data_IF_157633814042
#
_entry.id   IF_157633814042
#
_cell.length_a   1.000
_cell.length_b   1.000
_cell.length_c   1.000
_cell.angle_alpha   90.00
_cell.angle_beta   90.00
_cell.angle_gamma   90.00
#
_symmetry.space_group_name_H-M   'P 1'
#
loop_
_entity.id
_entity.type
_entity.pdbx_description
1 polymer ?
#
# COMPACT_ATOMS: atom_id res chain seq x y z
N UNK A 1 -22.92 0.13 4.76
CA UNK A 1 -21.37 -0.08 4.18
C UNK A 1 -21.58 0.10 2.83
N UNK A 2 -22.29 -0.46 2.00
CA UNK A 2 -22.02 -0.02 0.18
C UNK A 2 -22.66 1.42 0.54
N UNK A 3 -23.31 1.99 1.12
CA UNK A 3 -23.98 3.23 0.88
C UNK A 3 -23.04 4.87 1.19
N UNK A 4 -22.20 4.78 2.30
CA UNK A 4 -20.81 5.27 2.15
C UNK A 4 -20.38 5.45 1.33
N UNK A 5 -19.28 4.73 1.10
CA UNK A 5 -18.75 4.41 -0.54
C UNK A 5 -19.41 4.81 -1.71
N UNK A 6 -20.90 4.41 -1.90
CA UNK A 6 -21.47 5.09 -3.01
C UNK A 6 -21.77 6.35 -2.82
N UNK A 7 -22.31 7.02 -1.59
CA UNK A 7 -22.16 8.72 -1.65
C UNK A 7 -20.83 9.01 -1.75
N UNK A 8 -19.91 8.59 -1.35
CA UNK A 8 -18.58 9.18 -1.71
C UNK A 8 -18.04 8.93 -3.27
N UNK A 9 -18.30 7.84 -4.18
CA UNK A 9 -17.99 7.63 -5.61
C UNK A 9 -19.21 8.51 -6.06
N UNK A 10 -20.61 9.31 -5.59
CA UNK A 10 -21.49 9.80 -6.22
C UNK A 10 -20.79 11.43 -5.83
N UNK A 11 -20.28 11.62 -5.03
CA UNK A 11 -19.57 12.81 -4.71
C UNK A 11 -18.43 12.99 -5.80
N UNK A 12 -17.62 12.38 -6.15
CA UNK A 12 -16.49 12.28 -7.04
C UNK A 12 -17.00 12.30 -8.27
N UNK A 13 -17.83 11.43 -8.83
CA UNK A 13 -19.03 11.93 -10.40
C UNK A 13 -19.07 12.92 -10.71
N UNK A 14 -20.23 13.63 -9.28
CA UNK A 14 -20.60 15.24 -9.60
C UNK A 14 -19.70 16.21 -9.94
N UNK A 15 -18.49 16.04 -9.94
CA UNK A 15 -17.15 16.65 -10.09
C UNK A 15 -17.64 18.44 -9.44
N UNK A 16 -17.97 18.70 -8.37
CA UNK A 16 -18.62 19.50 -7.55
C UNK A 16 -17.76 20.71 -7.13
N UNK A 17 -17.91 21.82 -7.44
CA UNK A 17 -17.05 23.23 -7.00
C UNK A 17 -17.44 23.81 -5.66
N UNK A 18 -15.90 24.20 -5.05
CA UNK A 18 -16.38 24.87 -4.16
C UNK A 18 -16.79 25.63 -4.16
N UNK A 19 -17.79 25.91 -2.62
CA UNK A 19 -18.22 26.76 -2.56
C UNK A 19 -20.12 26.70 -2.65
N UNK A 20 -20.02 25.91 -3.94
CA UNK A 20 -21.12 25.42 -4.46
C UNK A 20 -22.18 25.02 -3.53
N UNK A 21 -23.18 25.50 -3.53
CA UNK A 21 -24.50 24.51 -2.78
C UNK A 21 -24.63 23.30 -2.63
N UNK A 22 -24.28 22.57 -3.94
CA UNK A 22 -24.33 20.90 -4.18
C UNK A 22 -23.57 20.45 -2.93
N UNK A 23 -21.58 21.53 -3.21
CA UNK A 23 -20.64 20.64 -2.77
C UNK A 23 -20.61 20.88 -1.09
N UNK A 24 -21.52 21.56 -0.43
CA UNK A 24 -21.86 22.01 0.98
C UNK A 24 -22.89 20.90 1.43
N UNK A 25 -23.95 20.70 0.32
CA UNK A 25 -25.13 19.50 0.60
C UNK A 25 -24.24 18.22 0.51
N UNK A 26 -23.21 18.24 -0.47
CA UNK A 26 -22.77 16.55 -0.01
C UNK A 26 -21.49 17.02 1.57
N UNK A 27 -20.86 17.42 1.56
CA UNK A 27 -20.11 17.57 2.39
C UNK A 27 -20.94 17.65 3.76
N UNK A 28 -22.01 18.55 4.17
CA UNK A 28 -22.49 18.38 5.27
C UNK A 28 -23.33 16.74 5.31
N UNK A 29 -23.94 16.68 4.75
CA UNK A 29 -24.35 15.30 4.31
C UNK A 29 -24.43 14.11 4.93
N UNK A 30 -22.72 14.01 4.25
CA UNK A 30 -21.79 13.50 4.68
C UNK A 30 -21.28 13.12 6.30
N UNK A 31 -20.71 14.53 6.59
CA UNK A 31 -20.26 15.23 7.81
C UNK A 31 -21.70 14.29 8.91
N UNK A 32 -22.77 15.03 8.76
CA UNK A 32 -23.43 14.18 9.62
C UNK A 32 -24.50 13.29 10.14
N UNK A 33 -24.99 12.90 8.46
CA UNK A 33 -25.07 11.56 8.34
C UNK A 33 -24.43 9.89 9.33
N UNK A 34 -23.20 10.40 8.91
CA UNK A 34 -21.95 9.46 9.66
C UNK A 34 -21.45 9.69 10.81
N UNK A 35 -21.72 11.17 11.52
CA UNK A 35 -21.63 11.27 12.54
C UNK A 35 -19.82 11.76 12.80
N UNK A 36 -19.33 11.80 11.46
CA UNK A 36 -17.79 12.96 11.26
C UNK A 36 -17.53 13.47 12.15
N UNK A 37 -18.31 14.41 13.11
CA UNK A 37 -17.97 15.00 13.98
C UNK A 37 -17.67 14.67 15.04
N UNK A 38 -17.81 13.43 15.89
CA UNK A 38 -17.69 12.95 16.64
C UNK A 38 -15.91 11.72 16.39
N UNK A 39 -15.62 11.56 15.40
CA UNK A 39 -15.01 10.83 14.70
C UNK A 39 -13.60 11.69 14.21
N UNK A 40 -13.70 12.60 13.55
CA UNK A 40 -12.84 13.13 12.88
C UNK A 40 -12.81 15.06 13.46
N UNK A 41 -11.40 15.24 13.52
CA UNK A 41 -11.36 16.79 13.51
C UNK A 41 -12.04 17.27 11.92
N UNK A 42 -12.74 18.59 12.32
CA UNK A 42 -13.61 19.15 11.25
C UNK A 42 -12.39 19.17 10.28
N UNK A 43 -10.98 20.12 10.32
CA UNK A 43 -10.02 20.02 9.39
C UNK A 43 -9.78 19.20 8.85
N UNK A 44 -9.13 17.74 9.30
CA UNK A 44 -9.44 16.49 8.67
C UNK A 44 -10.04 15.93 7.40
N UNK A 45 -11.65 16.07 8.08
CA UNK A 45 -12.47 15.77 7.35
C UNK A 45 -12.21 16.62 5.97
N UNK A 46 -12.86 18.30 5.84
CA UNK A 46 -12.65 19.31 5.38
C UNK A 46 -10.98 19.11 3.97
N UNK A 47 -10.29 18.35 4.83
CA UNK A 47 -9.13 18.02 3.86
C UNK A 47 -9.80 16.65 2.91
N UNK A 48 -9.96 16.19 3.24
CA UNK A 48 -10.17 14.60 2.78
C UNK A 48 -10.91 14.83 1.98
N UNK A 49 -12.52 15.27 2.41
CA UNK A 49 -13.66 15.92 1.15
C UNK A 49 -12.81 16.51 0.23
N UNK A 50 -12.49 17.46 0.63
CA UNK A 50 -11.52 18.32 -0.75
C UNK A 50 -10.80 17.41 -1.82
N UNK A 51 -9.95 16.83 -1.34
CA UNK A 51 -9.22 15.87 -2.09
C UNK A 51 -10.38 14.72 -2.51
N UNK A 52 -11.21 14.41 -2.38
CA UNK A 52 -12.05 13.54 -2.48
C UNK A 52 -13.07 14.26 -3.50
N UNK A 53 -12.90 15.58 -3.70
CA UNK A 53 -13.86 16.00 -4.51
C UNK A 53 -13.10 17.10 -5.80
N UNK A 54 -11.70 16.57 -5.52
CA UNK A 54 -10.26 17.78 -6.53
C UNK A 54 -10.71 19.50 -6.05
N UNK A 55 -11.36 19.79 -5.13
CA UNK A 55 -11.27 20.97 -4.46
C UNK A 55 -10.42 21.48 -3.15
N UNK A 56 -9.59 20.89 -2.89
CA UNK A 56 -8.43 20.66 -2.13
C UNK A 56 -7.06 21.70 -2.84
N UNK A 57 -7.06 22.50 -1.86
CA UNK A 57 -5.68 23.48 -1.97
C UNK A 57 -4.40 22.80 -2.39
N UNK A 58 -4.56 21.14 -2.29
CA UNK A 58 -3.41 20.45 -2.59
C UNK A 58 -3.79 19.88 -3.91
N UNK A 59 -2.51 19.00 -4.42
CA UNK A 59 -2.88 18.51 -5.64
C UNK A 59 -4.32 17.64 -5.86
N UNK A 60 -4.76 17.76 -6.89
CA UNK A 60 -5.66 17.15 -6.70
C UNK A 60 -5.93 16.18 -8.64
N UNK A 61 -5.92 14.63 -8.27
CA UNK A 61 -5.99 13.65 -8.93
C UNK A 61 -6.98 12.29 -8.43
N UNK A 62 -7.07 11.66 -9.67
CA UNK A 62 -7.80 10.09 -9.51
C UNK A 62 -7.42 9.41 -7.93
N UNK A 63 -6.03 9.52 -8.01
CA UNK A 63 -5.18 8.41 -7.06
C UNK A 63 -5.86 9.41 -5.37
N UNK A 64 -5.68 10.44 -5.56
CA UNK A 64 -5.29 11.27 -4.44
C UNK A 64 -7.43 11.27 -3.70
N UNK A 65 -7.89 11.74 -4.70
CA UNK A 65 -9.57 10.68 -4.72
C UNK A 65 -10.16 9.97 -4.45
N UNK A 66 -9.27 8.41 -4.60
CA UNK A 66 -9.27 7.67 -4.27
C UNK A 66 -8.74 7.26 -2.57
N UNK A 67 -7.93 7.79 -2.29
CA UNK A 67 -7.57 7.65 -1.38
C UNK A 67 -7.89 8.61 0.12
N UNK A 68 -8.46 9.05 -0.48
CA UNK A 68 -9.08 10.29 0.12
C UNK A 68 -11.02 9.50 0.66
N UNK A 69 -11.24 9.22 -0.22
CA UNK A 69 -12.23 7.51 0.03
C UNK A 69 -12.14 6.70 0.99
N UNK A 70 -11.50 5.89 0.49
CA UNK A 70 -10.43 4.99 1.30
C UNK A 70 -10.32 5.47 2.97
N UNK A 71 -9.54 6.38 3.06
CA UNK A 71 -9.59 6.97 4.49
C UNK A 71 -10.80 7.19 5.27
N UNK A 72 -11.51 8.54 4.43
CA UNK A 72 -13.49 8.11 5.31
C UNK A 72 -13.82 7.60 5.21
N UNK A 73 -13.69 6.44 4.53
CA UNK A 73 -14.54 4.82 4.70
C UNK A 73 -13.82 3.99 6.12
N UNK A 74 -12.93 4.37 6.46
CA UNK A 74 -11.17 3.54 7.19
C UNK A 74 -12.21 4.01 8.54
N UNK A 75 -12.09 5.43 8.68
CA UNK A 75 -12.03 6.18 10.00
C UNK A 75 -13.74 6.20 10.78
N UNK A 76 -14.35 5.89 9.38
CA UNK A 76 -16.11 5.60 9.82
C UNK A 76 -16.03 3.86 10.49
N UNK A 77 -15.02 3.01 10.20
CA UNK A 77 -15.33 1.91 10.60
C UNK A 77 -14.18 1.39 11.68
N UNK A 78 -13.28 1.97 12.19
CA UNK A 78 -12.36 2.12 13.66
C UNK A 78 -13.26 2.74 14.44
N UNK A 79 -14.00 3.65 14.28
CA UNK A 79 -14.55 4.36 15.36
C UNK A 79 -15.79 3.62 15.69
N UNK A 80 -16.40 2.67 14.80
CA UNK A 80 -18.01 1.94 14.71
C UNK A 80 -17.41 0.18 14.73
N UNK A 81 -16.54 0.05 14.72
CA UNK A 81 -15.69 -1.65 14.74
C UNK A 81 -16.29 -2.41 15.92
N UNK A 82 -17.10 -1.46 17.01
CA UNK A 82 -17.59 -2.66 17.95
C UNK A 82 -19.47 -2.95 17.29
N UNK A 83 -19.74 -2.12 15.82
CA UNK A 83 -20.92 -2.17 15.47
C UNK A 83 -20.84 -2.85 14.41
N UNK A 84 -19.91 -3.58 13.67
CA UNK A 84 -19.46 -3.77 12.92
C UNK A 84 -19.51 -5.42 12.76
N UNK A 85 -18.37 -5.57 14.26
CA UNK A 85 -18.39 -6.84 14.13
C UNK A 85 -19.48 -7.64 14.76
N UNK A 86 -19.98 -6.90 15.46
CA UNK A 86 -22.02 -7.11 15.62
C UNK A 86 -23.60 -7.05 14.60
N UNK A 87 -22.66 -5.98 13.64
CA UNK A 87 -23.59 -6.85 12.30
C UNK A 87 -22.96 -7.73 11.59
N UNK A 88 -21.73 -8.11 11.26
CA UNK A 88 -20.81 -9.49 11.14
C UNK A 88 -21.55 -10.68 11.71
N UNK A 89 -21.80 -10.67 12.78
CA UNK A 89 -22.10 -11.43 13.94
C UNK A 89 -23.92 -11.95 13.79
N UNK A 90 -24.85 -10.64 13.43
CA UNK A 90 -26.26 -10.54 13.19
C UNK A 90 -26.80 -10.93 11.89
N UNK A 91 -25.85 -10.53 10.79
CA UNK A 91 -26.44 -10.94 8.99
C UNK A 91 -25.72 -12.50 8.87
N UNK A 92 -25.46 -13.33 9.65
CA UNK A 92 -24.98 -14.66 9.86
C UNK A 92 -23.96 -15.22 8.69
N UNK A 93 -23.03 -14.23 8.24
CA UNK A 93 -21.29 -14.61 7.82
C UNK A 93 -20.81 -14.92 8.63
N UNK A 94 -20.97 -16.70 9.38
CA UNK A 94 -19.59 -16.50 9.74
C UNK A 94 -19.11 -17.35 9.11
N UNK A 95 -18.13 -16.58 9.08
CA UNK A 95 -16.49 -17.22 8.65
C UNK A 95 -15.33 -16.59 9.27
N UNK A 96 -15.34 -16.29 10.92
CA UNK A 96 -14.14 -16.43 11.21
C UNK A 96 -13.42 -17.99 11.95
N UNK A 97 -13.34 -18.68 11.12
CA UNK A 97 -13.20 -19.99 11.73
C UNK A 97 -11.25 -19.83 11.84
N UNK A 98 -10.93 -19.29 12.96
CA UNK A 98 -10.04 -19.38 13.70
C UNK A 98 -9.00 -21.26 12.87
N UNK A 99 -8.52 -21.18 11.70
CA UNK A 99 -7.67 -22.34 11.38
C UNK A 99 -6.50 -22.30 11.71
N UNK A 100 -5.82 -23.40 12.34
CA UNK A 100 -5.27 -23.69 13.12
C UNK A 100 -4.38 -24.98 11.81
N UNK A 101 -3.80 -24.35 11.09
CA UNK A 101 -2.79 -24.87 9.94
C UNK A 101 -2.35 -26.17 10.21
N UNK A 102 -2.65 -27.43 10.42
CA UNK A 102 -1.56 -28.49 9.96
C UNK A 102 -1.17 -28.27 9.02
N UNK A 103 -0.08 -28.96 8.88
CA UNK A 103 1.03 -28.65 7.62
C UNK A 103 0.43 -29.80 6.36
N UNK A 104 0.05 -29.49 5.29
CA UNK A 104 0.01 -30.04 4.39
C UNK A 104 0.92 -30.78 3.02
N UNK A 105 1.36 -31.84 3.33
CA UNK A 105 2.35 -33.04 2.64
C UNK A 105 1.37 -32.35 0.98
N UNK A 106 2.49 -32.25 0.06
CA UNK A 106 2.38 -32.16 -1.34
C UNK A 106 1.88 -33.48 -1.79
N UNK A 107 0.89 -33.39 -3.03
CA UNK A 107 0.64 -33.42 -3.89
C UNK A 107 -0.20 -32.44 -5.13
N UNK A 108 0.28 -32.64 -6.28
CA UNK A 108 0.22 -31.97 -7.70
C UNK A 108 -1.30 -31.23 -8.30
N UNK A 109 -0.98 -30.26 -8.91
CA UNK A 109 -1.54 -29.76 -9.87
C UNK A 109 -2.82 -28.56 -10.22
N UNK A 110 -2.74 -27.90 -9.83
CA UNK A 110 -3.55 -26.46 -10.28
C UNK A 110 -2.80 -25.55 -10.82
N UNK A 111 -1.80 -24.67 -11.70
CA UNK A 111 -0.70 -24.22 -11.87
C UNK A 111 -1.62 -22.86 -11.55
N UNK A 112 -1.23 -21.91 -10.71
CA UNK A 112 -1.25 -20.16 -10.58
C UNK A 112 -0.30 -19.94 -11.55
N UNK A 113 -0.74 -19.71 -12.61
CA UNK A 113 -0.10 -19.18 -13.77
C UNK A 113 0.62 -17.46 -13.20
N UNK A 114 2.19 -17.65 -13.23
CA UNK A 114 2.88 -16.84 -12.55
C UNK A 114 3.03 -15.81 -13.59
N UNK A 115 2.53 -14.03 -13.17
CA UNK A 115 2.46 -13.08 -14.39
C UNK A 115 4.00 -12.43 -14.37
N UNK A 116 4.66 -12.79 -15.19
CA UNK A 116 5.83 -12.54 -15.36
C UNK A 116 6.84 -12.62 -15.08
N UNK A 117 7.18 -14.06 -14.92
CA UNK A 117 8.76 -14.57 -14.59
C UNK A 117 9.36 -13.95 -15.83
N UNK A 118 10.76 -13.41 -15.43
CA UNK A 118 11.74 -13.09 -16.32
C UNK A 118 12.31 -14.32 -16.91
N UNK A 119 13.03 -14.45 -17.93
CA UNK A 119 14.52 -15.35 -18.42
C UNK A 119 15.22 -15.79 -17.30
N UNK A 120 15.04 -15.28 -16.71
CA UNK A 120 16.33 -15.45 -15.64
C UNK A 120 15.44 -15.30 -13.88
N UNK A 121 16.58 -16.94 -13.86
CA UNK A 121 16.22 -17.46 -12.05
C UNK A 121 17.14 -16.58 -11.08
N UNK A 122 18.52 -15.97 -11.87
CA UNK A 122 19.24 -15.02 -10.85
C UNK A 122 19.10 -13.88 -11.79
N UNK A 123 19.42 -12.52 -10.84
CA UNK A 123 19.30 -11.45 -11.33
C UNK A 123 20.79 -11.43 -11.85
N UNK A 124 20.86 -10.41 -13.40
CA UNK A 124 22.18 -9.99 -14.21
C UNK A 124 22.72 -9.22 -13.16
N UNK A 125 24.52 -9.39 -13.18
CA UNK A 125 25.34 -9.38 -12.62
C UNK A 125 25.75 -9.95 -11.22
N UNK A 126 24.90 -10.55 -11.01
CA UNK A 126 24.65 -11.42 -9.15
C UNK A 126 25.11 -13.05 -9.47
N UNK A 127 26.08 -13.48 -8.50
CA UNK A 127 25.86 -14.64 -8.31
C UNK A 127 24.59 -15.79 -7.40
N UNK A 128 24.75 -17.14 -8.13
CA UNK A 128 23.68 -17.50 -6.71
C UNK A 128 24.03 -17.70 -5.72
N UNK A 129 25.39 -17.80 -5.09
CA UNK A 129 25.69 -17.38 -3.57
C UNK A 129 25.54 -15.91 -3.21
N UNK A 130 25.79 -14.90 -3.50
CA UNK A 130 25.46 -13.37 -3.32
C UNK A 130 23.61 -13.32 -3.11
N UNK A 131 22.71 -14.23 -4.19
CA UNK A 131 21.44 -13.84 -4.32
C UNK A 131 21.50 -14.90 -2.97
N UNK A 132 21.42 -15.85 -2.57
CA UNK A 132 21.06 -16.51 -2.17
C UNK A 132 21.26 -16.22 -0.33
N UNK A 133 22.63 -15.68 0.10
CA UNK A 133 22.93 -14.44 0.49
C UNK A 133 22.29 -13.55 1.09
N UNK A 134 21.81 -12.50 -0.29
CA UNK A 134 20.96 -11.32 -0.03
C UNK A 134 19.97 -11.81 0.69
N UNK A 135 19.00 -13.00 0.19
CA UNK A 135 17.92 -13.67 0.50
C UNK A 135 17.89 -13.42 1.95
N UNK A 136 18.80 -14.35 2.51
CA UNK A 136 18.79 -14.81 3.86
C UNK A 136 18.64 -12.95 4.87
N UNK A 137 19.56 -12.47 3.78
CA UNK A 137 19.49 -11.14 5.22
C UNK A 137 17.90 -10.18 5.04
N UNK A 138 17.55 -10.41 3.95
CA UNK A 138 16.29 -9.84 3.81
C UNK A 138 15.28 -10.34 4.58
N UNK A 139 15.00 -11.64 4.22
CA UNK A 139 13.99 -12.26 5.05
C UNK A 139 14.32 -12.62 6.51
N UNK A 140 15.22 -12.43 6.99
CA UNK A 140 15.69 -12.37 8.59
C UNK A 140 14.99 -11.08 9.13
N UNK A 141 15.40 -9.96 8.15
CA UNK A 141 14.93 -8.58 8.54
C UNK A 141 13.03 -7.81 8.05
N UNK A 142 12.72 -8.56 7.12
CA UNK A 142 11.61 -8.04 6.70
C UNK A 142 10.44 -9.33 6.58
N UNK A 143 11.46 -10.56 7.19
CA UNK A 143 9.93 -11.58 7.18
C UNK A 143 8.42 -11.36 7.93
N UNK A 144 8.81 -10.62 9.25
CA UNK A 144 7.67 -9.99 9.73
C UNK A 144 6.86 -9.58 9.20
N UNK A 145 7.02 -8.75 7.89
CA UNK A 145 6.27 -8.01 7.23
C UNK A 145 5.69 -8.53 6.14
N UNK A 146 6.27 -9.20 5.42
CA UNK A 146 6.28 -10.35 4.34
C UNK A 146 6.96 -11.24 4.02
N UNK A 147 6.62 -12.73 3.18
CA UNK A 147 7.37 -13.52 2.64
C UNK A 147 7.74 -13.15 1.28
N UNK A 148 6.79 -12.20 0.30
CA UNK A 148 6.96 -12.45 -0.60
C UNK A 148 7.75 -10.99 -1.17
N UNK A 149 8.82 -11.60 -2.10
CA UNK A 149 10.01 -10.88 -1.97
C UNK A 149 10.67 -10.94 -3.19
N UNK A 150 10.87 -9.76 -4.08
CA UNK A 150 10.89 -9.94 -5.45
C UNK A 150 12.35 -9.21 -5.74
N UNK A 151 13.28 -9.52 -6.49
CA UNK A 151 14.01 -8.38 -7.61
C UNK A 151 13.12 -8.06 -8.41
N UNK A 152 13.01 -6.94 -8.74
CA UNK A 152 12.58 -6.42 -10.16
C UNK A 152 13.47 -5.48 -10.74
N UNK A 153 13.33 -4.65 -11.78
CA UNK A 153 14.31 -3.47 -12.54
C UNK A 153 14.97 -4.35 -13.35
N UNK A 154 15.59 -3.75 -14.43
CA UNK A 154 16.44 -3.68 -15.03
C UNK A 154 17.56 -5.46 -14.94
N UNK A 155 17.42 -5.38 -13.64
CA UNK A 155 18.41 -6.53 -13.53
C UNK A 155 17.84 -7.70 -13.28
N UNK A 156 16.87 -7.89 -13.27
CA UNK A 156 15.64 -8.72 -13.32
C UNK A 156 15.60 -9.37 -14.55
N UNK A 157 15.46 -7.81 -15.34
CA UNK A 157 15.06 -8.49 -16.91
C UNK A 157 16.14 -8.65 -17.71
N UNK A 158 17.09 -8.44 -17.35
CA UNK A 158 18.44 -8.64 -17.90
C UNK A 158 19.24 -7.48 -18.68
N UNK A 159 18.32 -5.93 -18.87
CA UNK A 159 19.18 -5.15 -19.21
C UNK A 159 19.36 -4.23 -18.72
N UNK A 160 20.24 -4.67 -17.42
CA UNK A 160 21.15 -3.65 -17.06
C UNK A 160 22.56 -3.44 -17.51
N UNK A 161 23.02 -1.79 -17.09
CA UNK A 161 23.90 -1.09 -17.35
C UNK A 161 24.53 -1.94 -16.25
N UNK A 162 25.96 -1.44 -16.07
CA UNK A 162 27.09 -2.17 -15.43
C UNK A 162 27.23 -1.59 -13.98
N UNK A 163 26.68 -0.07 -14.15
CA UNK A 163 26.85 0.93 -12.96
C UNK A 163 25.04 0.63 -12.75
N UNK A 164 24.27 0.18 -13.24
CA UNK A 164 22.49 0.11 -12.71
C UNK A 164 23.01 -0.71 -11.25
N UNK A 165 22.06 -0.20 -10.58
CA UNK A 165 21.30 -0.66 -8.70
C UNK A 165 20.37 -2.15 -9.05
N UNK A 166 20.53 -2.62 -8.17
CA UNK A 166 19.69 -3.54 -8.22
C UNK A 166 18.45 -3.59 -7.27
N UNK A 167 17.26 -3.77 -7.64
CA UNK A 167 15.77 -3.30 -6.76
C UNK A 167 15.41 -4.42 -6.15
N UNK A 168 15.66 -4.86 -4.76
CA UNK A 168 14.21 -5.68 -4.32
C UNK A 168 12.99 -4.50 -3.99
N UNK A 169 11.88 -5.25 -3.76
CA UNK A 169 10.75 -5.35 -3.53
C UNK A 169 10.07 -6.40 -2.59
N UNK A 170 9.49 -5.68 -1.26
CA UNK A 170 9.28 -6.39 0.14
C UNK A 170 7.45 -6.01 -0.60
N UNK A 171 6.67 -7.10 -1.40
CA UNK A 171 5.15 -6.74 -1.79
C UNK A 171 4.17 -6.98 0.05
N UNK A 172 3.34 -5.93 -0.24
CA UNK A 172 2.66 -6.39 0.59
C UNK A 172 1.09 -6.19 0.45
N UNK A 173 0.31 -7.04 0.93
CA UNK A 173 -1.06 -6.59 0.43
C UNK A 173 -1.50 -4.80 0.70
N UNK A 174 -2.59 -4.89 -0.13
CA UNK A 174 -3.26 -3.23 0.09
C UNK A 174 -3.79 -2.79 1.42
N UNK A 175 -4.27 -3.74 2.33
CA UNK A 175 -4.50 -3.64 4.09
C UNK A 175 -2.85 -3.51 4.93
N UNK A 176 -2.16 -4.16 4.14
CA UNK A 176 -0.60 -4.11 4.88
C UNK A 176 -0.19 -2.71 4.96
N UNK A 177 -0.22 -2.33 3.29
CA UNK A 177 0.77 -1.45 2.75
C UNK A 177 -0.30 -0.33 3.52
N UNK A 178 -1.62 -0.06 3.70
CA UNK A 178 -1.97 1.20 4.30
C UNK A 178 -1.97 1.47 5.99
N UNK A 179 -1.72 -0.31 6.68
CA UNK A 179 -1.17 -0.43 7.87
C UNK A 179 -0.01 0.39 7.68
N UNK A 180 1.06 0.23 7.06
CA UNK A 180 2.28 0.59 7.10
C UNK A 180 2.56 1.91 7.29
N UNK A 181 1.60 2.69 5.74
CA UNK A 181 1.83 4.14 5.93
C UNK A 181 1.29 4.67 7.00
N UNK A 182 0.06 4.13 7.66
CA UNK A 182 0.09 4.51 9.03
C UNK A 182 1.00 4.65 9.81
N UNK A 183 1.69 3.81 10.26
CA UNK A 183 2.48 3.35 11.10
C UNK A 183 4.01 4.06 11.16
N UNK A 184 4.30 4.25 9.57
CA UNK A 184 5.83 4.90 9.15
C UNK A 184 5.52 6.71 9.44
N UNK A 185 4.29 7.28 8.68
CA UNK A 185 3.83 8.18 8.73
C UNK A 185 3.31 9.03 9.68
N UNK A 186 2.48 8.63 10.48
CA UNK A 186 1.33 8.80 11.27
C UNK A 186 0.68 10.00 10.87
N UNK A 187 0.21 11.00 11.45
CA UNK A 187 -0.93 11.90 11.38
C UNK A 187 0.17 13.11 11.09
N UNK A 188 0.79 13.46 9.50
CA UNK A 188 1.63 14.72 9.67
C UNK A 188 1.21 15.61 9.18
N UNK A 189 1.47 16.81 9.72
CA UNK A 189 0.80 18.40 9.85
C UNK A 189 0.83 18.63 7.92
N UNK A 190 -0.91 19.05 8.27
CA UNK A 190 -1.00 19.68 6.77
C UNK A 190 0.41 20.57 6.30
N UNK A 191 0.50 20.41 4.96
CA UNK A 191 1.39 20.98 4.39
C UNK A 191 3.06 20.61 4.55
N UNK A 192 2.97 19.44 5.42
CA UNK A 192 4.39 19.68 5.59
C UNK A 192 5.19 18.26 4.40
N UNK A 193 6.58 18.25 4.62
CA UNK A 193 7.55 17.28 3.62
C UNK A 193 6.95 16.20 4.00
N UNK A 194 6.55 15.64 5.58
CA UNK A 194 6.38 14.42 5.27
C UNK A 194 4.98 14.13 5.28
N UNK A 195 3.73 15.13 5.12
CA UNK A 195 2.72 14.86 4.80
C UNK A 195 2.64 15.06 2.54
N UNK A 196 3.66 15.59 2.46
CA UNK A 196 4.22 15.62 0.77
C UNK A 196 4.81 13.64 0.40
N UNK A 197 5.84 12.70 1.51
CA UNK A 197 6.44 11.96 1.09
C UNK A 197 5.03 11.05 0.94
N UNK A 198 4.60 11.34 2.35
CA UNK A 198 3.08 10.24 2.93
C UNK A 198 2.34 9.97 1.39
N UNK A 199 1.75 11.42 1.06
CA UNK A 199 0.68 11.11 -0.11
C UNK A 199 1.79 10.62 -1.75
N UNK A 200 2.99 10.97 -1.28
CA UNK A 200 3.53 10.28 -2.81
C UNK A 200 3.65 9.01 -2.61
N UNK A 201 3.89 8.05 -1.36
CA UNK A 201 4.08 6.95 -1.41
C UNK A 201 2.92 5.92 -1.33
N UNK A 202 1.51 6.91 -1.20
CA UNK A 202 0.15 6.53 -1.29
C UNK A 202 -0.16 6.50 -3.31
N UNK A 203 0.42 7.35 -3.70
CA UNK A 203 0.12 7.52 -5.09
C UNK A 203 0.90 6.76 -6.18
N UNK A 204 2.14 6.59 -5.47
CA UNK A 204 3.02 5.38 -6.26
C UNK A 204 2.77 3.87 -5.97
N UNK A 205 2.11 3.72 -4.84
CA UNK A 205 1.86 2.23 -4.07
C UNK A 205 3.33 2.15 -3.68
N UNK A 206 4.38 2.77 -3.32
CA UNK A 206 5.63 2.54 -2.71
C UNK A 206 6.12 3.51 -1.65
N UNK A 207 6.91 2.42 -0.92
CA UNK A 207 7.42 2.95 0.94
C UNK A 207 8.81 3.07 0.45
N UNK A 208 9.46 3.89 0.43
CA UNK A 208 11.32 3.99 -0.02
C UNK A 208 11.79 3.50 1.26
N UNK A 209 12.69 2.87 1.21
CA UNK A 209 14.22 2.65 2.29
C UNK A 209 14.15 3.51 3.53
N UNK A 210 14.34 4.63 3.12
CA UNK A 210 14.60 5.84 4.08
C UNK A 210 13.35 5.67 5.03
N UNK A 211 12.21 5.88 4.50
CA UNK A 211 10.76 5.98 5.19
C UNK A 211 10.24 4.36 5.63
N UNK A 212 10.71 3.71 5.34
CA UNK A 212 10.49 1.78 5.63
C UNK A 212 11.08 1.52 6.78
N UNK A 213 12.07 2.67 7.29
CA UNK A 213 13.28 2.16 8.28
C UNK A 213 13.98 0.91 7.52
N UNK A 214 14.52 0.91 6.09
CA UNK A 214 15.50 -0.37 6.06
C UNK A 214 16.64 0.27 5.55
N UNK A 215 17.36 1.62 6.09
CA UNK A 215 18.34 1.83 5.52
C UNK A 215 19.92 1.01 6.11
N UNK A 216 19.71 0.19 7.20
CA UNK A 216 20.70 -0.20 7.63
C UNK A 216 20.56 -1.60 6.82
N UNK A 217 19.70 -2.48 6.44
CA UNK A 217 19.50 -3.32 5.82
C UNK A 217 20.00 -3.06 4.11
N UNK A 218 20.00 -1.77 3.82
CA UNK A 218 20.42 -1.74 2.45
C UNK A 218 21.70 -1.42 2.15
N UNK A 219 22.49 -0.64 3.36
CA UNK A 219 23.59 -0.89 3.66
C UNK A 219 24.20 -2.21 3.38
N UNK A 220 23.57 -3.34 4.72
CA UNK A 220 24.47 -4.50 4.23
C UNK A 220 24.16 -5.24 2.91
N UNK A 221 22.97 -5.36 2.50
CA UNK A 221 22.63 -5.58 1.14
C UNK A 221 23.89 -5.03 -0.06
N UNK A 222 24.36 -3.22 -0.38
CA UNK A 222 25.47 -3.27 -0.68
C UNK A 222 26.42 -3.59 -0.39
N UNK A 223 26.98 -3.92 0.97
CA UNK A 223 28.23 -4.41 0.64
C UNK A 223 27.94 -6.03 0.77
N UNK A 224 27.56 -6.82 0.86
CA UNK A 224 27.05 -8.45 -0.02
C UNK A 224 27.18 -8.56 -1.35
N UNK A 225 26.56 -7.84 -1.60
CA UNK A 225 26.63 -7.52 -3.51
C UNK A 225 27.54 -6.79 -4.00
N UNK A 226 27.98 -6.03 -3.29
CA UNK A 226 29.02 -5.28 -4.23
C UNK A 226 28.82 -3.75 -4.92
N UNK A 227 27.03 -3.45 -4.86
CA UNK A 227 27.00 -2.91 -6.15
C UNK A 227 25.98 -1.93 -5.12
N UNK A 228 25.12 -1.09 -5.76
CA UNK A 228 24.34 -0.12 -5.25
C UNK A 228 23.04 -0.93 -5.33
N UNK A 229 22.11 -0.64 -4.48
CA UNK A 229 20.79 -1.47 -3.88
C UNK A 229 19.86 -0.36 -3.33
N UNK A 230 18.81 -0.75 -4.19
CA UNK A 230 17.18 0.05 -3.88
C UNK A 230 16.45 -1.04 -3.40
N UNK A 231 15.88 -0.72 -2.09
CA UNK A 231 14.93 -1.51 -1.33
C UNK A 231 13.31 -1.22 -1.03
N UNK A 232 12.38 -1.68 -1.09
CA UNK A 232 11.02 -1.00 -1.19
C UNK A 232 10.26 -1.79 -0.40
N UNK A 233 9.29 -1.14 -0.06
CA UNK A 233 7.55 -1.90 0.71
C UNK A 233 6.86 -1.35 -1.10
N UNK A 234 6.21 -2.46 -1.57
CA UNK A 234 5.23 -2.21 -2.40
C UNK A 234 4.21 -2.75 -2.44
N UNK A 235 3.15 -1.99 -2.99
CA UNK A 235 1.84 -2.13 -2.88
C UNK A 235 1.42 -3.62 -3.92
N UNK A 236 1.29 -5.06 -3.62
CA UNK A 236 0.67 -5.75 -4.43
C UNK A 236 -0.23 -4.93 -5.65
N UNK A 237 -0.13 -5.44 -6.79
CA UNK A 237 -1.29 -4.96 -7.85
C UNK A 237 -0.80 -3.39 -7.77
N UNK A 238 -0.14 -2.63 -7.71
CA UNK A 238 0.06 -1.06 -7.74
C UNK A 238 0.81 -0.73 -8.72
N UNK A 239 0.99 0.47 -8.79
CA UNK A 239 1.90 0.94 -9.91
C UNK A 239 3.40 0.65 -10.45
N UNK A 240 3.91 0.15 -8.99
CA UNK A 240 5.22 -0.52 -8.56
C UNK A 240 5.37 -1.88 -8.92
N UNK A 241 4.06 -2.76 -8.78
CA UNK A 241 4.06 -4.17 -8.70
C UNK A 241 3.72 -4.34 -9.84
N UNK A 242 4.26 -3.68 -11.08
CA UNK A 242 4.28 -4.22 -12.64
C UNK A 242 6.08 -4.25 -13.45
N UNK A 243 5.91 -5.08 -13.84
CA UNK A 243 7.60 -5.59 -14.58
C UNK A 243 7.84 -7.03 -14.18
N UNK A 244 9.25 -7.73 -14.90
CA UNK A 244 9.94 -8.48 -14.90
C UNK A 244 10.27 -8.77 -13.54
N UNK A 245 9.81 -9.77 -12.72
CA UNK A 245 10.45 -10.37 -11.49
C UNK A 245 11.00 -11.44 -11.19
N UNK A 246 12.01 -11.53 -10.41
CA UNK A 246 12.81 -13.08 -9.80
C UNK A 246 12.60 -13.09 -8.49
N UNK A 247 11.79 -14.27 -8.29
CA UNK A 247 11.91 -14.20 -6.45
C UNK A 247 12.65 -14.66 -5.83
N UNK A 248 12.84 -14.21 -4.60
CA UNK A 248 13.93 -14.49 -3.81
C UNK A 248 13.97 -16.11 -3.44
N UNK A 249 14.82 -17.17 -3.66
CA UNK A 249 14.51 -18.03 -3.24
C UNK A 249 14.64 -18.57 -1.55
#
# INVERSE_FOLDING_TARGET
MNELRFLLNDAIGKNLNKGSKLYQAYHDKIWERYGFASILKTNRYNYLFGLLTGTSAYKNSAGNASWAREELIREFFDANLSGYIASMAMDGVTHVSTVKIKNPTVTDSEAVVPKGTGKLTIPQGVTSEQFNNASSIIRQKVGSISDDIVVQGSRANGTARPDSDIDFAVRVSPEKFDELITQRFGIPNPGSAKERTMQHAIETGKIQSGEAGLRSLRQELQKALGMDVDISIVKSGGPFDNGTQIPLP
#
